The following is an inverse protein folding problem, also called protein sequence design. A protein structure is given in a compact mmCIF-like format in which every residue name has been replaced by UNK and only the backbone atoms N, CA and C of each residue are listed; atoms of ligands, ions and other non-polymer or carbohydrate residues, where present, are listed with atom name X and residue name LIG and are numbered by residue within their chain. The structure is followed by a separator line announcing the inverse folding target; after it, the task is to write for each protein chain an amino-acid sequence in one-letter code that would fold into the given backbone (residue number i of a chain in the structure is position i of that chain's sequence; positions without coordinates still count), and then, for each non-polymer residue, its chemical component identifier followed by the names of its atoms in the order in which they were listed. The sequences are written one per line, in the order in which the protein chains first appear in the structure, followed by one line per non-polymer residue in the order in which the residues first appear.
data_IF_840562297911
#
_entry.id   IF_840562297911
#
_cell.length_a   1.000
_cell.length_b   1.000
_cell.length_c   1.000
_cell.angle_alpha   90.00
_cell.angle_beta   90.00
_cell.angle_gamma   90.00
#
_symmetry.space_group_name_H-M   'P 1'
#
loop_
_entity.id
_entity.type
_entity.pdbx_description
1 polymer ?
#
# COMPACT_ATOMS: atom_id res chain seq x y z
N UNK A 1 13.22 -1.86 -7.86
CA UNK A 1 12.00 -2.44 -7.23
C UNK A 1 10.73 -2.17 -7.48
N UNK A 2 9.62 -3.35 -7.26
CA UNK A 2 8.24 -2.25 -7.43
C UNK A 2 7.45 -2.76 -6.14
N UNK A 3 8.51 -3.28 -5.20
CA UNK A 3 8.01 -3.42 -3.99
C UNK A 3 8.03 -2.82 -2.70
N UNK A 4 7.36 -2.42 -1.65
CA UNK A 4 7.61 -1.35 -0.58
C UNK A 4 7.24 -2.64 0.52
N UNK A 5 8.02 -2.67 1.26
CA UNK A 5 8.13 -3.39 2.79
C UNK A 5 7.73 -2.49 4.04
N UNK A 6 6.25 -2.03 3.93
CA UNK A 6 6.21 -1.19 5.23
C UNK A 6 5.86 -2.05 6.58
N UNK A 7 6.32 -1.24 7.63
CA UNK A 7 6.17 -1.96 8.76
C UNK A 7 5.37 -1.19 9.75
N UNK A 8 4.58 -2.03 10.47
CA UNK A 8 3.09 -1.72 11.24
C UNK A 8 3.54 -2.00 12.72
N UNK A 9 4.57 -2.03 13.33
CA UNK A 9 5.16 -1.97 14.63
C UNK A 9 4.79 -0.56 15.90
N UNK A 10 4.90 0.24 14.85
CA UNK A 10 3.85 1.28 15.62
C UNK A 10 2.88 1.53 16.21
N UNK A 11 2.19 0.53 15.32
CA UNK A 11 0.34 0.39 15.37
C UNK A 11 0.25 -0.61 16.21
N UNK A 12 1.47 -1.78 16.60
CA UNK A 12 1.50 -3.02 17.26
C UNK A 12 0.06 -3.31 18.73
N UNK A 13 0.17 -2.18 19.69
CA UNK A 13 -0.53 -2.25 20.94
C UNK A 13 -2.07 -2.16 20.36
N UNK A 14 -2.45 -0.95 19.18
CA UNK A 14 -3.60 -0.67 18.57
C UNK A 14 -4.26 -2.27 18.22
N UNK A 15 -3.51 -2.74 17.17
CA UNK A 15 -3.49 -3.78 16.43
C UNK A 15 -4.15 -5.04 17.14
N UNK A 16 -3.27 -5.09 18.43
CA UNK A 16 -3.31 -6.31 19.40
C UNK A 16 -5.19 -6.25 20.06
N UNK A 17 -5.23 -4.89 20.36
CA UNK A 17 -6.44 -4.48 20.90
C UNK A 17 -8.12 -4.69 19.53
N UNK A 18 -7.39 -4.89 18.42
CA UNK A 18 -8.34 -5.07 17.52
C UNK A 18 -8.01 -6.91 17.24
N UNK A 19 -7.23 -7.26 18.16
CA UNK A 19 -7.28 -9.08 18.06
C UNK A 19 -5.96 -9.39 16.78
N UNK A 20 -5.84 -8.21 16.06
CA UNK A 20 -4.32 -8.35 15.16
C UNK A 20 -3.35 -8.69 15.90
N UNK A 21 -2.92 -10.51 15.55
CA UNK A 21 -1.65 -10.41 16.21
C UNK A 21 -0.29 -10.87 15.06
N UNK A 22 -0.73 -11.39 14.17
CA UNK A 22 0.57 -11.57 12.84
C UNK A 22 -0.03 -11.20 11.48
N UNK A 23 0.87 -10.88 10.55
CA UNK A 23 1.42 -10.05 9.38
C UNK A 23 -0.24 -10.98 8.79
N UNK A 24 -0.91 -12.25 8.66
CA UNK A 24 -1.64 -13.14 8.11
C UNK A 24 -3.33 -12.27 8.38
N UNK A 25 -3.52 -11.94 9.82
CA UNK A 25 -4.63 -11.33 10.44
C UNK A 25 -4.70 -9.98 9.99
N UNK A 26 -3.46 -9.04 9.96
CA UNK A 26 -3.12 -7.58 9.48
C UNK A 26 -3.35 -7.78 7.87
N UNK A 27 -2.34 -8.32 6.95
CA UNK A 27 -3.63 -8.41 6.17
C UNK A 27 -5.16 -8.77 5.63
N UNK A 28 -4.86 -9.64 5.97
CA UNK A 28 -6.89 -10.00 5.76
C UNK A 28 -7.34 -9.16 6.60
N UNK A 29 -7.55 -8.46 7.67
CA UNK A 29 -8.26 -7.54 8.42
C UNK A 29 -8.46 -6.36 7.46
N UNK A 30 -7.38 -6.42 6.93
CA UNK A 30 -7.22 -4.66 6.38
C UNK A 30 -7.68 -4.90 4.61
N UNK A 31 -8.10 -5.58 4.07
CA UNK A 31 -8.70 -6.35 3.06
C UNK A 31 -10.43 -6.24 3.03
N UNK A 32 -10.48 -6.98 4.25
CA UNK A 32 -12.15 -7.15 4.56
C UNK A 32 -12.35 -5.27 4.58
N UNK A 33 -11.80 -4.94 5.81
CA UNK A 33 -12.02 -3.43 6.13
C UNK A 33 -12.16 -2.20 4.99
N UNK A 34 -10.83 -2.48 4.01
CA UNK A 34 -10.61 -1.35 3.25
C UNK A 34 -10.61 -1.69 1.63
N UNK A 35 -10.71 -2.88 1.37
CA UNK A 35 -10.97 -3.56 0.17
C UNK A 35 -8.97 -3.45 -0.69
N UNK A 36 -7.99 -3.00 0.01
CA UNK A 36 -6.80 -2.52 -0.37
C UNK A 36 -6.26 -3.87 0.40
N UNK A 37 -5.36 -4.94 -0.74
CA UNK A 37 -4.88 -6.17 -0.89
C UNK A 37 -3.25 -6.02 -0.16
N UNK A 38 -2.40 -6.39 0.66
CA UNK A 38 -1.13 -6.84 0.89
C UNK A 38 -0.58 -8.36 1.13
N UNK A 39 0.50 -8.68 0.79
CA UNK A 39 0.63 -9.88 1.04
C UNK A 39 1.53 -9.75 2.42
N UNK A 40 1.02 -10.63 3.11
CA UNK A 40 1.95 -10.50 4.39
C UNK A 40 3.15 -11.01 4.65
N UNK A 41 3.43 -10.95 5.36
CA UNK A 41 5.35 -11.22 5.75
C UNK A 41 6.09 -12.50 5.91
N UNK A 42 4.92 -13.08 6.50
CA UNK A 42 4.85 -14.62 6.85
C UNK A 42 5.39 -15.73 5.47
N UNK A 43 4.37 -15.03 4.38
CA UNK A 43 4.89 -15.76 2.60
C UNK A 43 6.42 -15.75 2.38
N UNK A 44 7.15 -14.68 2.94
CA UNK A 44 8.17 -14.46 2.36
C UNK A 44 9.43 -15.04 3.38
N UNK A 45 8.96 -15.71 4.35
CA UNK A 45 9.75 -16.33 5.52
C UNK A 45 10.38 -15.89 6.95
N UNK A 46 9.29 -14.63 7.28
CA UNK A 46 9.60 -13.94 8.13
C UNK A 46 8.52 -14.29 9.20
N UNK A 47 9.39 -14.28 10.59
CA UNK A 47 8.32 -14.01 11.89
C UNK A 47 6.88 -14.15 11.85
N UNK A 48 5.85 -14.51 12.15
CA UNK A 48 4.41 -14.33 11.75
C UNK A 48 4.38 -13.44 12.71
N UNK A 49 4.57 -13.17 13.92
CA UNK A 49 4.59 -12.06 14.84
C UNK A 49 4.85 -10.27 14.38
N UNK A 50 5.86 -10.44 13.44
CA UNK A 50 6.31 -9.46 12.68
C UNK A 50 4.86 -8.55 12.04
N UNK A 51 4.63 -7.98 12.34
CA UNK A 51 3.28 -6.85 11.55
C UNK A 51 4.19 -5.95 10.37
N UNK A 52 4.97 -6.75 9.29
CA UNK A 52 4.61 -6.01 7.63
C UNK A 52 4.60 -6.71 7.05
N UNK A 53 4.41 -6.14 5.80
CA UNK A 53 3.77 -7.12 4.63
C UNK A 53 4.54 -5.91 3.39
N UNK A 54 4.19 -6.64 2.30
CA UNK A 54 5.00 -6.52 1.06
C UNK A 54 3.65 -5.82 0.15
N UNK A 55 4.15 -4.55 -0.52
CA UNK A 55 3.09 -3.81 -0.86
C UNK A 55 3.65 -3.55 -2.45
N UNK A 56 2.81 -3.57 -3.41
CA UNK A 56 2.83 -3.55 -4.67
C UNK A 56 2.79 -2.16 -5.08
N UNK A 57 3.63 -0.96 -5.38
CA UNK A 57 3.16 0.05 -5.88
C UNK A 57 2.76 0.91 -7.27
N UNK A 58 2.72 -0.53 -7.97
CA UNK A 58 2.43 -0.82 -9.34
C UNK A 58 0.69 -1.25 -10.16
N UNK A 59 0.19 -0.18 -10.02
CA UNK A 59 -1.68 -0.11 -9.83
C UNK A 59 -1.89 1.14 -10.72
N UNK A 60 -1.34 0.83 -11.60
CA UNK A 60 -1.45 1.88 -12.89
C UNK A 60 -1.46 1.55 -14.28
N UNK A 61 -2.15 2.12 -15.59
CA UNK A 61 -1.74 1.73 -16.67
C UNK A 61 -0.18 2.27 -17.37
N UNK A 62 0.59 1.00 -17.29
CA UNK A 62 2.08 2.00 -17.88
C UNK A 62 1.88 2.02 -19.38
N UNK A 63 1.11 1.52 -20.43
CA UNK A 63 0.87 2.69 -21.72
C UNK A 63 0.13 3.94 -21.61
N UNK A 64 -0.68 3.89 -20.31
CA UNK A 64 -1.61 5.55 -20.52
C UNK A 64 -0.34 6.61 -19.97
N UNK A 65 0.65 6.03 -18.96
CA UNK A 65 1.48 6.76 -18.41
C UNK A 65 2.20 7.25 -19.15
N UNK A 66 3.10 6.00 -20.31
CA UNK A 66 4.45 6.72 -21.26
C UNK A 66 3.62 7.49 -22.48
N UNK A 67 2.48 7.55 -22.74
CA UNK A 67 1.74 8.31 -23.74
C UNK A 67 1.61 9.54 -22.69
N UNK A 68 0.97 9.74 -21.71
CA UNK A 68 0.86 10.97 -20.71
C UNK A 68 1.82 11.72 -20.52
N UNK A 69 3.67 10.64 -20.47
CA UNK A 69 4.95 11.51 -20.27
C UNK A 69 5.35 11.86 -21.65
N UNK A 70 5.02 11.34 -22.33
CA UNK A 70 5.20 11.48 -23.96
C UNK A 70 4.70 13.45 -24.74
N UNK A 71 3.36 13.01 -24.12
CA UNK A 71 2.74 14.07 -24.80
C UNK A 71 2.83 15.12 -23.71
N UNK A 72 1.78 15.22 -22.97
CA UNK A 72 1.56 16.52 -22.00
C UNK A 72 2.81 16.71 -21.53
N UNK A 73 3.69 15.80 -20.28
CA UNK A 73 4.94 16.04 -19.50
C UNK A 73 6.34 16.18 -20.18
N UNK A 74 6.31 15.97 -21.98
CA UNK A 74 7.35 15.94 -22.72
C UNK A 74 8.24 17.59 -22.45
N UNK A 75 8.39 18.63 -22.27
CA UNK A 75 8.74 19.61 -21.88
C UNK A 75 9.20 19.72 -20.51
N UNK A 76 8.67 18.93 -19.33
CA UNK A 76 8.07 19.55 -18.02
C UNK A 76 8.58 18.04 -17.47
N UNK A 77 9.48 18.39 -16.09
CA UNK A 77 9.11 16.96 -15.26
C UNK A 77 8.19 16.46 -14.63
N UNK A 78 7.95 15.26 -14.58
CA UNK A 78 6.82 14.43 -13.85
C UNK A 78 7.20 15.06 -12.89
N UNK A 79 5.77 15.41 -11.85
CA UNK A 79 5.53 16.01 -10.65
C UNK A 79 3.89 15.59 -9.77
N UNK A 80 3.70 16.05 -8.53
CA UNK A 80 3.07 15.33 -7.81
C UNK A 80 1.63 15.34 -9.18
N UNK A 81 1.02 16.11 -9.67
CA UNK A 81 -0.28 15.74 -10.74
C UNK A 81 -0.41 14.43 -12.04
N UNK A 82 0.87 14.34 -12.20
CA UNK A 82 1.09 13.34 -13.19
C UNK A 82 0.97 12.19 -12.47
N UNK A 83 1.27 11.90 -10.95
CA UNK A 83 1.07 10.82 -10.07
C UNK A 83 -0.31 10.74 -9.74
N UNK A 84 -1.29 12.03 -9.75
CA UNK A 84 -2.44 11.86 -9.19
C UNK A 84 -3.65 11.19 -10.36
N UNK A 85 -2.98 11.34 -11.70
CA UNK A 85 -3.56 11.32 -12.80
C UNK A 85 -3.90 9.83 -12.88
N UNK A 86 -2.47 9.22 -13.02
CA UNK A 86 -2.31 8.09 -13.22
C UNK A 86 -2.31 7.19 -12.22
N UNK A 87 -1.65 7.36 -11.27
CA UNK A 87 -2.03 6.48 -9.79
C UNK A 87 -3.02 6.72 -8.81
N UNK A 88 -3.94 7.40 -8.97
CA UNK A 88 -5.44 7.57 -8.23
C UNK A 88 -5.64 6.54 -7.27
N UNK A 89 -5.64 5.65 -7.33
CA UNK A 89 -5.75 4.03 -6.59
C UNK A 89 -5.26 3.90 -6.39
N UNK A 90 -4.07 3.91 -6.29
CA UNK A 90 -2.56 3.52 -5.40
C UNK A 90 -2.54 4.58 -4.11
N UNK A 91 -3.21 6.04 -4.61
CA UNK A 91 -3.07 7.09 -3.63
C UNK A 91 -4.11 7.17 -2.69
N UNK A 92 -5.32 6.41 -2.99
CA UNK A 92 -6.26 6.28 -2.26
C UNK A 92 -5.97 5.30 -1.65
N UNK A 93 -5.26 3.94 -1.92
CA UNK A 93 -5.28 2.83 -1.36
C UNK A 93 -4.39 3.34 0.41
N UNK A 94 -3.47 4.28 -0.32
CA UNK A 94 -2.19 4.13 0.78
C UNK A 94 -3.21 5.00 2.31
N UNK A 95 -4.02 6.24 1.32
CA UNK A 95 -4.73 7.20 2.02
C UNK A 95 -5.68 6.10 3.47
N UNK A 96 -6.30 4.95 2.52
CA UNK A 96 -7.10 4.04 3.42
C UNK A 96 -6.60 3.48 4.24
N UNK A 97 -5.14 2.48 4.13
CA UNK A 97 -4.33 2.01 4.99
C UNK A 97 -4.26 2.95 5.99
N UNK A 98 -3.61 4.08 6.08
CA UNK A 98 -3.46 4.95 6.54
C UNK A 98 -4.67 5.54 7.80
N UNK A 99 -5.85 5.68 7.41
CA UNK A 99 -6.81 5.71 8.03
C UNK A 99 -7.28 4.59 9.09
N UNK A 100 -7.21 3.50 7.85
CA UNK A 100 -7.65 2.24 8.84
C UNK A 100 -6.75 2.22 10.10
N UNK A 101 -5.45 2.20 10.26
CA UNK A 101 -4.61 2.13 11.04
C UNK A 101 -5.10 3.47 12.63
N UNK A 102 -5.14 4.49 12.03
CA UNK A 102 -5.76 5.11 13.15
C UNK A 102 -7.07 4.78 13.68
N UNK A 103 -7.50 3.98 12.97
CA UNK A 103 -9.20 3.18 13.95
C UNK A 103 -9.00 2.80 14.86
N UNK A 104 -9.31 2.55 16.12
CA UNK A 104 -8.79 1.78 17.21
C UNK A 104 -9.53 0.51 17.51
#
# INVERSE_FOLDING_TARGET
GFYLFPNFSFYKEQLIHRGILNSHQLCEQLLEDTGVALLPSYDFGRPSDELTARMSYVDFDGEEALKLAREEYSEQQLNGRFVEKICGNMLDSIRLIGEWLQQG
#
